data_IF_104970381240
#
_entry.id   IF_104970381240
#
_cell.length_a   1.000
_cell.length_b   1.000
_cell.length_c   1.000
_cell.angle_alpha   90.00
_cell.angle_beta   90.00
_cell.angle_gamma   90.00
#
_symmetry.space_group_name_H-M   'P 1'
#
loop_
_entity.id
_entity.type
_entity.pdbx_description
1 polymer ?
#
# COMPACT_ATOMS: atom_id res chain seq x y z
N UNK A 1 12.62 -5.48 16.13
CA UNK A 1 11.59 -6.84 15.47
C UNK A 1 12.12 -7.74 16.67
N UNK A 2 13.10 -8.52 16.57
CA UNK A 2 12.90 -9.53 17.86
C UNK A 2 13.12 -8.90 19.77
N UNK A 3 13.53 -7.76 19.70
CA UNK A 3 13.57 -6.98 21.02
C UNK A 3 12.15 -6.53 21.35
N UNK A 4 11.42 -5.91 20.06
CA UNK A 4 10.13 -5.36 20.35
C UNK A 4 9.33 -6.41 19.89
N UNK A 5 9.52 -7.61 19.67
CA UNK A 5 8.79 -8.89 20.01
C UNK A 5 8.62 -9.73 20.95
N UNK A 6 10.13 -9.23 21.64
CA UNK A 6 10.51 -9.89 22.86
C UNK A 6 9.34 -9.44 23.90
N UNK A 7 9.56 -7.33 24.06
CA UNK A 7 9.18 -6.63 24.49
C UNK A 7 7.10 -6.69 24.63
N UNK A 8 6.92 -6.82 23.43
CA UNK A 8 5.39 -6.94 23.44
C UNK A 8 4.90 -8.22 23.86
N UNK A 9 5.38 -9.13 23.48
CA UNK A 9 5.20 -10.78 24.34
C UNK A 9 5.58 -10.81 25.73
N UNK A 10 6.01 -10.05 26.64
CA UNK A 10 6.54 -10.29 27.91
C UNK A 10 5.60 -8.87 29.00
N UNK A 11 5.06 -7.87 27.93
CA UNK A 11 4.56 -6.47 28.57
C UNK A 11 2.90 -7.06 28.41
N UNK A 12 2.64 -7.03 27.23
CA UNK A 12 1.25 -6.92 26.74
C UNK A 12 0.57 -8.11 26.33
N UNK A 13 1.02 -9.16 26.45
CA UNK A 13 0.22 -10.74 26.49
C UNK A 13 0.84 -11.25 27.88
N UNK A 14 1.93 -11.20 28.56
CA UNK A 14 2.20 -11.94 30.12
C UNK A 14 2.26 -10.78 31.51
N UNK A 15 1.90 -9.41 31.05
CA UNK A 15 2.03 -8.76 31.90
C UNK A 15 3.34 -8.31 32.80
N UNK A 16 3.95 -8.59 32.33
CA UNK A 16 5.70 -8.37 33.01
C UNK A 16 6.44 -9.91 33.12
N UNK A 17 5.49 -10.85 33.21
CA UNK A 17 5.90 -12.11 33.75
C UNK A 17 6.47 -13.21 33.72
N UNK A 18 7.60 -13.00 32.49
CA UNK A 18 8.85 -13.42 31.39
C UNK A 18 9.91 -12.35 31.64
N UNK A 19 10.43 -11.96 32.49
CA UNK A 19 11.42 -11.18 32.71
C UNK A 19 12.53 -11.79 31.85
N UNK A 20 13.12 -13.09 31.73
CA UNK A 20 14.02 -14.09 31.11
C UNK A 20 13.62 -14.59 29.47
N UNK A 21 12.99 -13.97 28.97
CA UNK A 21 12.16 -14.63 28.06
C UNK A 21 13.32 -13.86 26.87
N UNK A 22 13.48 -15.07 25.67
CA UNK A 22 14.73 -14.77 24.76
C UNK A 22 14.00 -15.31 23.50
N UNK A 23 14.94 -15.16 22.47
CA UNK A 23 14.55 -15.06 20.94
C UNK A 23 13.92 -17.36 20.81
N UNK A 24 14.63 -17.44 21.28
CA UNK A 24 14.62 -19.21 21.22
C UNK A 24 13.76 -19.92 22.40
N UNK A 25 12.95 -19.36 23.24
CA UNK A 25 12.19 -19.40 24.16
C UNK A 25 10.88 -20.56 23.71
N UNK A 26 10.87 -21.71 23.74
CA UNK A 26 9.23 -22.51 23.17
C UNK A 26 8.04 -21.87 23.50
N UNK A 27 7.21 -21.14 22.59
CA UNK A 27 6.56 -20.44 23.35
C UNK A 27 4.77 -20.86 23.40
N UNK A 28 5.03 -22.01 22.52
CA UNK A 28 3.67 -22.64 22.50
C UNK A 28 3.72 -24.16 23.73
N UNK A 29 4.79 -24.57 24.05
CA UNK A 29 5.14 -25.45 24.60
C UNK A 29 5.29 -25.09 26.02
N UNK A 30 5.72 -23.90 25.69
CA UNK A 30 5.89 -23.33 27.52
C UNK A 30 3.76 -23.02 28.02
N UNK A 31 3.39 -22.69 26.84
CA UNK A 31 1.82 -22.04 26.99
C UNK A 31 1.82 -20.59 26.96
N UNK A 32 2.90 -19.84 26.30
CA UNK A 32 3.24 -18.65 26.58
C UNK A 32 2.04 -18.09 25.16
N UNK A 33 2.08 -18.84 24.40
CA UNK A 33 1.23 -18.87 23.24
C UNK A 33 -0.01 -20.12 23.10
N UNK A 34 -1.29 -19.21 23.13
CA UNK A 34 -2.26 -20.40 23.33
C UNK A 34 -3.45 -19.80 22.44
N UNK A 35 -4.83 -19.60 22.27
CA UNK A 35 -5.55 -19.60 20.84
C UNK A 35 -5.91 -18.08 20.77
N UNK A 36 -6.07 -17.32 22.43
CA UNK A 36 -5.94 -16.08 22.22
C UNK A 36 -5.11 -14.65 22.21
N UNK A 37 -3.60 -15.75 23.01
CA UNK A 37 -2.42 -14.74 22.57
C UNK A 37 -2.06 -14.94 21.38
N UNK A 38 -2.30 -16.04 20.46
CA UNK A 38 -2.43 -15.70 18.96
C UNK A 38 -3.47 -14.38 18.32
N UNK A 39 -4.24 -14.61 18.31
CA UNK A 39 -5.19 -13.48 18.00
C UNK A 39 -4.85 -12.06 18.39
N UNK A 40 -4.15 -11.81 19.46
CA UNK A 40 -3.51 -10.59 19.55
C UNK A 40 -2.23 -10.58 18.92
N UNK A 41 -1.39 -11.53 19.16
CA UNK A 41 0.20 -11.26 18.26
C UNK A 41 0.16 -11.19 16.70
N UNK A 42 -0.90 -11.69 15.95
CA UNK A 42 -1.72 -12.22 15.02
C UNK A 42 -1.66 -10.29 14.40
N UNK A 43 -2.72 -9.88 15.09
CA UNK A 43 -3.01 -8.50 15.20
C UNK A 43 -2.28 -7.27 15.82
N UNK A 44 -1.26 -7.63 16.14
CA UNK A 44 -0.05 -7.05 16.52
C UNK A 44 1.08 -6.88 15.22
N UNK A 45 1.08 -8.20 14.90
CA UNK A 45 2.01 -8.34 13.79
C UNK A 45 1.21 -7.43 12.26
N UNK A 46 -0.33 -7.51 12.18
CA UNK A 46 -0.47 -6.68 10.92
C UNK A 46 0.03 -5.40 11.05
N UNK A 47 -1.23 -4.76 11.90
CA UNK A 47 -0.50 -3.55 12.90
C UNK A 47 1.33 -2.74 12.53
N UNK A 48 1.53 -3.61 13.07
CA UNK A 48 3.31 -3.23 13.21
C UNK A 48 4.19 -3.24 12.67
N UNK A 49 4.03 -4.51 11.70
CA UNK A 49 4.93 -4.73 10.43
C UNK A 49 4.33 -4.75 8.95
N UNK A 50 2.78 -4.96 8.73
CA UNK A 50 2.37 -4.93 7.46
C UNK A 50 2.09 -6.55 7.10
N UNK A 51 2.75 -6.97 7.87
CA UNK A 51 2.72 -8.60 7.55
C UNK A 51 1.28 -9.44 7.86
N UNK A 52 0.52 -9.34 6.72
CA UNK A 52 -0.59 -10.42 6.59
C UNK A 52 -0.53 -12.15 7.29
N UNK A 53 -0.21 -12.74 7.81
CA UNK A 53 0.17 -14.26 8.27
C UNK A 53 -1.51 -14.79 7.62
N UNK A 54 -0.88 -16.04 6.52
CA UNK A 54 -1.63 -16.68 5.97
C UNK A 54 -2.66 -17.61 6.49
N UNK A 55 -3.55 -18.07 6.89
CA UNK A 55 -3.84 -19.21 8.03
C UNK A 55 -3.34 -20.31 7.59
N UNK A 56 -2.67 -20.85 6.26
CA UNK A 56 -1.71 -21.97 5.91
C UNK A 56 -0.44 -22.12 7.09
N UNK A 57 0.12 -20.55 7.04
CA UNK A 57 1.48 -20.01 7.75
C UNK A 57 1.40 -20.28 9.48
N UNK A 58 0.05 -20.58 10.06
CA UNK A 58 -0.33 -20.42 10.87
C UNK A 58 -0.09 -21.70 11.56
N UNK A 59 1.31 -22.17 11.76
CA UNK A 59 2.08 -23.75 12.04
C UNK A 59 2.96 -23.94 12.94
N UNK A 60 3.04 -24.49 13.92
CA UNK A 60 3.42 -24.62 15.23
C UNK A 60 5.04 -24.70 14.95
N UNK A 61 5.42 -24.24 13.90
CA UNK A 61 7.16 -24.28 13.37
C UNK A 61 7.34 -22.90 13.19
N UNK A 62 6.43 -22.26 12.36
CA UNK A 62 6.70 -20.67 12.75
C UNK A 62 6.28 -19.79 14.00
N UNK A 63 5.65 -20.54 14.44
CA UNK A 63 5.00 -19.91 16.15
C UNK A 63 6.09 -21.09 17.56
N UNK A 64 7.03 -21.63 16.84
CA UNK A 64 7.82 -21.87 17.88
C UNK A 64 8.88 -21.28 19.03
N UNK A 65 9.08 -20.37 18.41
CA UNK A 65 9.85 -19.12 18.87
C UNK A 65 9.72 -17.54 18.67
N UNK A 66 10.49 -16.71 18.78
CA UNK A 66 10.62 -15.48 18.31
C UNK A 66 11.55 -15.31 16.89
N UNK A 67 12.44 -16.05 16.81
CA UNK A 67 13.61 -16.37 15.90
C UNK A 67 12.77 -16.56 15.06
N UNK A 68 11.77 -17.79 14.96
CA UNK A 68 10.95 -18.54 13.92
C UNK A 68 9.63 -17.67 13.50
N UNK A 69 9.48 -16.88 14.31
CA UNK A 69 8.18 -15.77 13.39
C UNK A 69 8.59 -14.69 13.06
N UNK A 70 9.77 -13.63 13.66
CA UNK A 70 10.85 -12.85 12.97
C UNK A 70 11.25 -13.34 11.62
N UNK A 71 11.36 -14.73 11.18
CA UNK A 71 11.55 -15.11 10.08
C UNK A 71 10.63 -15.40 9.45
N UNK A 72 9.00 -15.37 9.63
CA UNK A 72 8.12 -15.26 8.69
C UNK A 72 7.61 -13.88 8.60
N UNK A 73 7.77 -13.15 9.42
CA UNK A 73 7.39 -11.80 9.31
C UNK A 73 7.87 -11.08 8.26
N UNK A 74 9.53 -12.00 8.47
CA UNK A 74 10.18 -10.66 7.24
C UNK A 74 10.21 -11.52 5.82
N UNK A 75 9.71 -12.64 5.98
CA UNK A 75 9.42 -13.45 4.17
C UNK A 75 8.01 -13.17 3.54
N UNK A 76 7.22 -12.75 4.50
CA UNK A 76 6.13 -11.97 4.30
C UNK A 76 6.03 -10.54 4.00
N UNK A 77 6.89 -10.28 4.99
CA UNK A 77 7.09 -8.27 4.69
C UNK A 77 7.63 -8.26 3.29
N UNK A 78 8.86 -9.15 3.17
CA UNK A 78 9.80 -8.99 1.96
C UNK A 78 9.02 -9.47 0.15
N UNK A 79 8.58 -10.58 0.56
CA UNK A 79 7.25 -11.47 -0.64
C UNK A 79 6.28 -9.63 -0.90
N UNK A 80 5.76 -8.79 0.38
CA UNK A 80 4.67 -8.05 -0.02
C UNK A 80 5.58 -6.99 -0.87
N UNK A 81 6.97 -6.36 -0.22
CA UNK A 81 7.94 -5.92 -0.97
C UNK A 81 7.79 -6.10 -2.56
N UNK A 82 8.65 -7.64 -2.83
CA UNK A 82 8.70 -7.81 -3.95
C UNK A 82 7.75 -8.22 -4.85
N UNK A 83 6.41 -8.29 -4.21
CA UNK A 83 5.09 -7.95 -4.54
C UNK A 83 5.08 -6.64 -5.39
N UNK A 84 5.37 -5.77 -4.69
CA UNK A 84 5.28 -4.28 -5.06
C UNK A 84 6.43 -4.11 -5.62
N UNK A 85 7.99 -4.62 -5.58
CA UNK A 85 9.09 -4.27 -6.61
C UNK A 85 9.30 -5.32 -8.13
N UNK A 86 8.90 -6.55 -8.25
CA UNK A 86 8.54 -7.16 -8.96
C UNK A 86 7.54 -6.85 -9.56
N UNK A 87 6.86 -6.26 -9.39
CA UNK A 87 6.30 -4.71 -10.41
C UNK A 87 7.31 -3.69 -11.07
N UNK A 88 7.73 -4.44 -11.82
CA UNK A 88 7.74 -3.87 -13.38
C UNK A 88 6.78 -3.64 -13.96
N UNK A 89 5.27 -2.56 -13.37
CA UNK A 89 4.07 -3.08 -12.54
C UNK A 89 3.31 -3.39 -13.47
N UNK A 90 2.78 -4.33 -13.12
CA UNK A 90 1.24 -4.64 -13.90
C UNK A 90 0.55 -3.67 -13.95
N UNK A 91 0.88 -2.65 -13.45
CA UNK A 91 0.70 -1.28 -13.25
C UNK A 91 0.98 -0.42 -14.42
N UNK A 92 2.30 -0.39 -14.38
CA UNK A 92 3.12 0.28 -16.05
C UNK A 92 2.89 -0.64 -17.20
N UNK A 93 2.49 -1.96 -17.28
CA UNK A 93 2.00 -2.59 -18.56
C UNK A 93 0.52 -2.30 -18.65
N UNK A 94 -0.20 -2.12 -17.45
CA UNK A 94 -1.73 -1.30 -17.65
C UNK A 94 -1.55 -0.07 -18.48
N UNK A 95 -0.83 0.55 -17.90
CA UNK A 95 -0.17 2.33 -18.36
C UNK A 95 0.04 2.27 -19.66
N UNK A 96 1.03 1.39 -20.23
CA UNK A 96 1.61 0.96 -21.50
C UNK A 96 0.38 0.49 -22.36
N UNK A 97 -0.95 -0.18 -21.77
CA UNK A 97 -1.97 -0.56 -22.89
C UNK A 97 -2.85 0.94 -22.84
N UNK A 98 -2.88 1.45 -21.76
CA UNK A 98 -3.64 2.77 -22.42
C UNK A 98 -2.89 3.63 -23.56
N UNK A 99 -1.51 3.82 -23.45
CA UNK A 99 -0.55 4.38 -24.54
C UNK A 99 -1.01 4.09 -25.90
N UNK A 100 -1.36 2.56 -25.45
CA UNK A 100 -1.34 1.97 -27.23
C UNK A 100 -3.19 2.69 -27.45
N UNK A 101 -3.94 3.06 -26.80
CA UNK A 101 -5.11 3.79 -27.09
C UNK A 101 -4.95 4.98 -27.33
N UNK A 102 -4.23 5.70 -27.20
CA UNK A 102 -3.68 6.91 -27.60
C UNK A 102 -4.18 7.50 -26.33
N UNK A 103 -4.45 7.27 -24.97
CA UNK A 103 -4.61 7.80 -23.84
C UNK A 103 -3.13 8.27 -23.47
N UNK A 104 -2.83 9.19 -23.06
CA UNK A 104 -1.60 9.92 -22.81
C UNK A 104 -1.17 9.96 -20.73
N UNK A 105 -0.51 9.14 -21.05
CA UNK A 105 0.65 9.52 -19.41
C UNK A 105 1.06 10.56 -19.38
N UNK A 106 1.27 10.75 -17.86
CA UNK A 106 1.73 12.16 -17.76
C UNK A 106 2.19 11.85 -16.23
N UNK A 107 3.35 12.43 -15.67
CA UNK A 107 4.04 12.81 -14.40
C UNK A 107 3.92 14.23 -14.33
N UNK A 108 3.02 14.50 -13.46
CA UNK A 108 3.18 16.48 -13.39
C UNK A 108 3.52 17.29 -12.16
N UNK A 109 4.73 17.43 -11.85
CA UNK A 109 4.52 18.58 -10.66
C UNK A 109 3.70 19.44 -10.17
N UNK A 110 3.07 18.91 -9.55
CA UNK A 110 2.05 19.79 -8.81
C UNK A 110 2.17 20.87 -7.40
N UNK A 111 3.43 20.70 -7.00
CA UNK A 111 3.85 21.16 -6.08
C UNK A 111 4.50 20.71 -4.52
N UNK A 112 4.60 21.02 -3.34
CA UNK A 112 5.21 20.35 -2.12
C UNK A 112 5.73 19.25 -2.32
N UNK A 113 6.91 18.74 -3.22
CA UNK A 113 7.61 17.37 -3.52
C UNK A 113 6.19 16.80 -3.68
N UNK A 114 5.26 16.92 -4.14
CA UNK A 114 4.01 16.10 -4.80
C UNK A 114 3.99 15.87 -6.52
N UNK A 115 4.17 14.64 -7.55
CA UNK A 115 3.89 14.63 -8.24
C UNK A 115 2.85 13.52 -8.65
N UNK A 116 1.56 14.51 -9.79
CA UNK A 116 0.67 13.76 -9.81
C UNK A 116 0.87 12.97 -11.00
N UNK A 117 0.29 11.61 -11.00
CA UNK A 117 0.74 10.53 -12.17
C UNK A 117 -1.27 10.74 -13.04
N UNK A 118 -1.49 10.96 -14.14
CA UNK A 118 -2.28 10.95 -14.87
C UNK A 118 -2.56 10.79 -16.19
N UNK A 119 -3.53 10.10 -16.30
CA UNK A 119 -4.26 9.96 -18.12
C UNK A 119 -4.79 10.68 -18.51
N UNK A 120 -4.74 10.55 -19.50
CA UNK A 120 -5.20 11.99 -20.13
C UNK A 120 -5.85 11.75 -21.70
N UNK A 121 -7.04 12.21 -22.16
CA UNK A 121 -7.72 11.92 -23.59
C UNK A 121 -8.17 13.78 -23.96
N UNK A 122 -7.76 13.80 -24.96
CA UNK A 122 -7.91 15.47 -25.67
C UNK A 122 -9.49 15.24 -26.56
N UNK A 123 -10.20 16.25 -26.47
CA UNK A 123 -11.27 16.45 -27.43
C UNK A 123 -11.98 18.26 -26.95
N UNK A 124 -12.86 18.25 -27.78
CA UNK A 124 -13.56 19.45 -27.83
C UNK A 124 -14.50 19.99 -27.23
N UNK A 125 -14.43 19.20 -26.14
CA UNK A 125 -15.66 19.88 -25.25
C UNK A 125 -14.87 20.14 -23.93
N UNK A 126 -15.70 20.11 -22.62
CA UNK A 126 -15.11 20.78 -21.36
C UNK A 126 -14.15 19.40 -20.73
N UNK A 127 -13.68 20.72 -20.04
CA UNK A 127 -12.60 19.44 -19.32
C UNK A 127 -13.26 18.45 -18.08
N UNK A 128 -12.88 16.87 -18.23
CA UNK A 128 -13.57 16.05 -17.17
C UNK A 128 -12.48 15.79 -15.76
N UNK A 129 -12.71 16.07 -14.78
CA UNK A 129 -11.47 15.13 -13.94
C UNK A 129 -12.27 13.89 -13.38
N UNK A 130 -11.97 13.22 -13.59
CA UNK A 130 -12.00 11.70 -12.72
C UNK A 130 -11.38 10.91 -11.84
N UNK A 131 -12.30 11.41 -10.38
CA UNK A 131 -11.38 11.24 -8.99
C UNK A 131 -11.10 9.47 -8.90
N UNK A 132 -10.37 8.98 -8.15
CA UNK A 132 -10.65 7.48 -8.08
C UNK A 132 -11.13 7.57 -6.89
N UNK A 133 -11.82 5.78 -6.82
CA UNK A 133 -12.56 5.72 -5.54
C UNK A 133 -11.07 4.69 -4.47
N UNK A 134 -11.76 4.36 -3.45
CA UNK A 134 -10.35 3.37 -2.58
C UNK A 134 -9.81 2.48 -3.20
N UNK A 135 -8.64 2.38 -3.61
CA UNK A 135 -7.93 1.34 -4.20
C UNK A 135 -7.93 0.97 -5.99
N UNK A 136 -8.53 1.56 -6.42
CA UNK A 136 -8.47 2.56 -7.55
C UNK A 136 -7.38 3.01 -8.64
N UNK A 137 -6.74 2.84 -9.43
CA UNK A 137 -5.86 3.47 -9.92
C UNK A 137 -6.66 4.48 -11.22
N UNK A 138 -5.71 5.17 -11.52
CA UNK A 138 -6.42 5.87 -12.97
C UNK A 138 -7.04 4.82 -14.38
N UNK A 139 -5.97 4.09 -14.39
CA UNK A 139 -6.23 3.06 -15.64
C UNK A 139 -7.65 1.98 -15.20
N UNK A 140 -7.82 2.65 -14.30
CA UNK A 140 -9.40 1.81 -14.28
C UNK A 140 -10.61 2.79 -14.56
N UNK A 141 -10.45 4.07 -15.07
CA UNK A 141 -11.10 4.92 -15.88
C UNK A 141 -10.70 4.38 -17.64
N UNK A 142 -10.44 3.63 -18.04
CA UNK A 142 -9.66 3.37 -19.52
C UNK A 142 -10.95 2.88 -20.04
N UNK A 143 -12.32 2.34 -19.42
CA UNK A 143 -13.54 2.85 -21.14
C UNK A 143 -13.68 3.93 -20.86
N UNK A 144 -14.12 4.51 -20.19
CA UNK A 144 -14.53 5.81 -20.18
C UNK A 144 -13.60 7.28 -21.19
N UNK A 145 -12.50 7.35 -20.49
CA UNK A 145 -11.49 7.87 -21.50
C UNK A 145 -11.29 7.68 -22.28
N UNK A 146 -11.22 6.05 -22.81
CA UNK A 146 -11.77 5.94 -24.74
C UNK A 146 -13.28 6.22 -24.84
N UNK A 147 -14.01 6.10 -24.64
CA UNK A 147 -15.31 6.48 -24.58
C UNK A 147 -15.53 8.00 -24.82
N UNK A 148 -15.17 8.80 -24.32
CA UNK A 148 -14.97 10.20 -24.78
C UNK A 148 -14.24 11.11 -25.20
N UNK A 149 -12.68 10.10 -25.54
CA UNK A 149 -11.66 10.61 -26.82
C UNK A 149 -11.95 11.26 -27.91
N UNK A 150 -11.85 12.09 -27.89
CA UNK A 150 -12.15 13.33 -29.40
C UNK A 150 -13.62 14.34 -28.86
N UNK A 151 -14.00 13.94 -28.08
CA UNK A 151 -15.08 14.83 -27.40
C UNK A 151 -15.30 15.35 -26.26
N UNK A 152 -14.07 15.25 -25.30
CA UNK A 152 -13.87 15.83 -24.43
C UNK A 152 -12.37 15.92 -24.02
N UNK A 153 -12.07 16.57 -23.36
CA UNK A 153 -10.75 16.96 -22.37
C UNK A 153 -11.19 15.94 -21.30
N UNK A 154 -9.76 15.02 -20.94
CA UNK A 154 -10.26 13.99 -19.56
C UNK A 154 -9.08 13.94 -19.31
N UNK A 155 -9.31 13.79 -17.78
CA UNK A 155 -8.17 13.56 -16.74
C UNK A 155 -8.65 12.56 -15.90
N UNK A 156 -7.84 11.78 -15.63
CA UNK A 156 -8.19 10.57 -14.65
C UNK A 156 -6.27 10.44 -13.99
N UNK A 157 -6.74 10.90 -12.46
CA UNK A 157 -6.09 10.92 -11.08
C UNK A 157 -5.31 9.48 -10.64
N UNK A 158 -4.70 9.37 -10.52
CA UNK A 158 -3.78 8.94 -9.08
C UNK A 158 -3.60 9.08 -7.91
N UNK A 159 -3.90 8.94 -6.57
CA UNK A 159 -3.62 9.11 -5.75
C UNK A 159 -2.21 8.91 -4.86
N UNK A 160 -1.89 10.01 -4.29
CA UNK A 160 -0.82 9.85 -3.68
C UNK A 160 -0.26 8.43 -2.59
N UNK A 161 0.88 7.84 -2.76
CA UNK A 161 0.65 6.39 -2.45
C UNK A 161 -0.10 5.29 -2.97
N UNK A 162 -1.11 5.67 -3.91
CA UNK A 162 -1.59 4.45 -4.54
C UNK A 162 -1.64 5.27 -6.40
N UNK A 163 -1.05 3.99 -6.68
CA UNK A 163 -0.80 3.95 -8.29
C UNK A 163 0.63 4.44 -8.96
N UNK A 164 0.66 6.04 -9.57
CA UNK A 164 2.00 6.21 -10.06
C UNK A 164 2.11 7.38 -9.24
N UNK A 165 1.45 8.14 -8.99
CA UNK A 165 1.64 9.40 -8.29
C UNK A 165 2.72 9.09 -7.32
N UNK A 166 3.67 10.12 -7.27
CA UNK A 166 4.67 10.01 -6.09
C UNK A 166 4.47 11.40 -4.94
N UNK A 167 4.70 11.15 -3.73
CA UNK A 167 5.16 12.29 -2.75
C UNK A 167 6.02 11.80 -1.74
N UNK A 168 6.58 12.99 -1.22
CA UNK A 168 7.15 13.19 0.28
C UNK A 168 6.45 12.15 1.31
N UNK A 169 5.21 12.69 1.43
CA UNK A 169 4.66 11.76 2.64
C UNK A 169 4.33 10.25 2.60
N UNK A 170 4.76 9.34 2.80
CA UNK A 170 4.56 7.96 3.06
C UNK A 170 3.35 7.66 3.40
N UNK A 171 2.54 8.36 3.67
CA UNK A 171 1.19 8.02 4.57
C UNK A 171 0.02 9.19 4.59
N UNK A 172 0.39 9.59 3.44
CA UNK A 172 -0.83 10.86 2.99
C UNK A 172 -2.55 10.79 3.87
N UNK A 173 -2.78 11.34 4.43
CA UNK A 173 -4.15 11.71 5.14
C UNK A 173 -5.00 12.41 4.31
N UNK A 174 -6.38 12.12 4.19
CA UNK A 174 -7.72 12.70 4.03
C UNK A 174 -7.69 14.01 2.95
N UNK A 175 -6.82 14.99 3.81
CA UNK A 175 -6.98 16.54 3.81
C UNK A 175 -5.48 16.54 2.73
N UNK A 176 -4.99 15.89 2.75
CA UNK A 176 -3.44 15.58 2.28
C UNK A 176 -3.92 15.40 0.07
N UNK A 177 -5.01 14.25 0.63
CA UNK A 177 -5.18 14.15 -1.29
C UNK A 177 -6.19 15.25 -1.54
N UNK A 178 -6.50 15.77 -0.74
CA UNK A 178 -7.18 16.63 -1.49
C UNK A 178 -6.51 18.14 -1.61
N UNK A 179 -5.75 18.57 -0.91
CA UNK A 179 -4.51 19.61 -0.96
C UNK A 179 -3.75 18.97 -2.17
N UNK A 180 -3.06 18.05 -2.60
CA UNK A 180 -2.69 17.71 -3.73
C UNK A 180 -3.49 17.60 -5.03
N UNK A 181 -4.77 16.96 -4.78
CA UNK A 181 -5.65 17.25 -5.91
C UNK A 181 -5.61 18.62 -6.33
N UNK A 182 -5.74 19.53 -5.57
CA UNK A 182 -6.12 21.44 -5.72
C UNK A 182 -4.95 21.72 -6.30
N UNK A 183 -3.88 21.52 -5.73
CA UNK A 183 -2.41 21.72 -6.14
C UNK A 183 -2.67 21.02 -7.56
N UNK A 184 -2.85 19.88 -8.07
CA UNK A 184 -2.84 19.54 -9.56
C UNK A 184 -3.90 20.61 -10.51
N UNK A 185 -4.63 21.01 -9.84
CA UNK A 185 -6.07 21.18 -10.45
C UNK A 185 -5.62 22.61 -10.73
N UNK A 186 -4.40 23.30 -10.34
CA UNK A 186 -4.05 24.92 -10.65
C UNK A 186 -2.97 25.09 -11.44
N UNK A 187 -2.29 23.65 -11.95
CA UNK A 187 -1.64 23.23 -12.88
C UNK A 187 -2.20 22.93 -14.28
N UNK A 188 -3.60 23.22 -14.23
CA UNK A 188 -4.28 22.84 -15.35
C UNK A 188 -4.69 24.05 -16.04
N UNK A 189 -3.83 24.53 -17.36
CA UNK A 189 -4.01 25.92 -18.02
C UNK A 189 -5.90 25.30 -18.99
N UNK A 190 -6.31 26.25 -17.93
CA UNK A 190 -7.99 26.50 -19.07
C UNK A 190 -7.19 26.57 -20.16
N UNK A 191 -7.87 25.67 -21.28
CA UNK A 191 -7.71 25.95 -22.84
C UNK A 191 -9.17 26.15 -23.20
#
# INVERSE_FOLDING_TARGET
MIEELIEFINQDLLEGAAPDLDQHTPLLELGILNSLSMVRLLAHVDQRYGAKIPEHDITPVHFENIETLCALIKALSAEEQIESEEACSELDRLVKLQESYGIKSELVAAGAGFKQHTLRVKGDGPLWILLPALGNPSTSWSSTLRSVQGRHNAVALDLAGFGLSESENDSPSYVDHVEYTLQYLETLEEK
#
